data_IF_585115918435
#
_entry.id   IF_585115918435
#
_cell.length_a   1.000
_cell.length_b   1.000
_cell.length_c   1.000
_cell.angle_alpha   90.00
_cell.angle_beta   90.00
_cell.angle_gamma   90.00
#
_symmetry.space_group_name_H-M   'P 1'
#
loop_
_entity.id
_entity.type
_entity.pdbx_description
1 polymer ?
#
# COMPACT_ATOMS: atom_id res chain seq x y z
N UNK A 1 7.23 -13.31 -4.97
CA UNK A 1 6.34 -13.22 -5.32
C UNK A 1 5.19 -12.51 -4.34
N UNK A 2 5.01 -11.07 -4.92
CA UNK A 2 3.57 -10.45 -4.47
C UNK A 2 2.62 -11.09 -4.20
N UNK A 3 2.17 -10.70 -2.62
CA UNK A 3 1.24 -10.89 -1.91
C UNK A 3 -0.09 -10.96 -2.49
N UNK A 4 -0.83 -11.27 -2.23
CA UNK A 4 -1.96 -11.29 -2.99
C UNK A 4 -3.12 -10.67 -2.02
N UNK A 5 -2.88 -11.11 -0.84
CA UNK A 5 -3.82 -10.58 0.68
C UNK A 5 -2.91 -10.14 1.50
N UNK A 6 -3.59 -9.81 2.83
CA UNK A 6 -2.84 -9.52 4.15
C UNK A 6 -2.49 -10.88 4.51
N UNK A 7 -3.05 -12.33 4.44
CA UNK A 7 -2.28 -13.58 5.13
C UNK A 7 -1.58 -13.78 4.50
N UNK A 8 -1.05 -13.72 3.16
CA UNK A 8 0.29 -13.79 2.21
C UNK A 8 1.41 -13.37 3.01
N UNK A 9 1.27 -12.00 3.75
CA UNK A 9 2.36 -10.69 3.73
C UNK A 9 2.86 -11.19 4.48
N UNK A 10 4.20 -11.57 4.28
CA UNK A 10 5.38 -12.51 4.78
C UNK A 10 5.99 -11.26 5.82
N UNK A 11 6.09 -11.45 7.19
CA UNK A 11 6.43 -10.90 8.21
C UNK A 11 5.00 -9.94 8.64
N UNK A 12 6.28 -9.01 9.50
CA UNK A 12 4.67 -7.83 10.34
C UNK A 12 3.92 -7.84 10.80
N UNK A 13 3.58 -9.18 11.15
CA UNK A 13 2.58 -9.58 12.09
C UNK A 13 1.75 -8.37 13.13
N UNK A 14 2.87 -7.80 13.60
CA UNK A 14 2.31 -6.88 14.35
C UNK A 14 1.67 -5.61 13.98
N UNK A 15 2.03 -5.49 12.43
CA UNK A 15 1.06 -4.71 11.84
C UNK A 15 -0.19 -4.47 11.01
N UNK A 16 -0.07 -6.14 10.70
CA UNK A 16 -1.32 -6.31 9.33
C UNK A 16 -1.46 -7.98 9.82
N UNK A 17 -1.49 -8.26 11.18
CA UNK A 17 -1.78 -9.71 11.75
C UNK A 17 -3.18 -9.35 11.61
N UNK A 18 -3.75 -10.49 12.25
CA UNK A 18 -5.88 -10.54 12.48
C UNK A 18 -6.02 -9.39 13.85
N UNK A 19 -6.75 -8.35 13.71
CA UNK A 19 -7.03 -7.66 14.37
C UNK A 19 -6.30 -6.50 15.05
N UNK A 20 -5.14 -6.69 14.29
CA UNK A 20 -4.64 -5.21 14.24
C UNK A 20 -4.98 -4.36 13.68
N UNK A 21 -4.69 -2.52 14.51
CA UNK A 21 -5.60 -1.54 14.22
C UNK A 21 -5.47 -1.22 12.33
N UNK A 22 -4.21 -1.41 12.06
CA UNK A 22 -4.09 -1.29 10.69
C UNK A 22 -4.68 -2.44 9.31
N UNK A 23 -4.75 -3.37 9.56
CA UNK A 23 -6.07 -4.74 9.43
C UNK A 23 -7.14 -4.23 9.35
N UNK A 24 -7.90 -3.63 10.65
CA UNK A 24 -9.07 -3.32 10.83
C UNK A 24 -9.71 -2.52 9.79
N UNK A 25 -8.43 -1.09 10.05
CA UNK A 25 -8.84 -0.15 8.75
C UNK A 25 -9.03 -0.38 7.37
N UNK A 26 -8.17 -1.64 7.06
CA UNK A 26 -8.09 -1.92 5.41
C UNK A 26 -9.03 -2.63 5.31
N UNK A 27 -9.58 -3.82 6.44
CA UNK A 27 -10.96 -4.60 5.52
C UNK A 27 -12.39 -4.03 6.22
N UNK A 28 -12.16 -2.56 7.05
CA UNK A 28 -13.08 -1.62 6.69
C UNK A 28 -13.26 -0.71 5.34
N UNK A 29 -12.71 -0.44 4.89
CA UNK A 29 -12.17 0.13 3.33
C UNK A 29 -11.96 1.63 4.09
N UNK A 30 -11.73 1.84 4.95
CA UNK A 30 -11.57 3.27 5.90
C UNK A 30 -9.61 3.17 5.43
N UNK A 31 -9.44 3.67 4.43
CA UNK A 31 -8.06 4.00 4.31
C UNK A 31 -7.75 5.83 4.51
N UNK A 32 -6.87 5.83 5.77
CA UNK A 32 -6.26 7.18 5.32
C UNK A 32 -5.14 7.40 4.75
N UNK A 33 -4.76 8.26 4.52
CA UNK A 33 -3.42 8.73 3.99
C UNK A 33 -2.36 7.99 4.72
N UNK A 34 -0.85 7.52 4.07
CA UNK A 34 -0.25 6.58 5.03
C UNK A 34 0.90 6.51 4.28
N UNK A 35 2.17 7.10 5.26
CA UNK A 35 3.33 7.09 4.54
C UNK A 35 3.99 5.77 5.10
N UNK A 36 4.64 4.35 4.46
CA UNK A 36 5.44 3.45 4.94
C UNK A 36 6.54 3.97 5.12
N UNK A 37 7.39 3.25 6.23
CA UNK A 37 8.85 3.30 6.23
C UNK A 37 9.54 2.32 6.54
N UNK A 38 10.80 1.87 6.21
CA UNK A 38 11.42 0.98 6.20
C UNK A 38 12.40 0.38 5.50
N UNK A 39 13.78 -0.62 5.44
CA UNK A 39 14.46 -0.85 4.66
C UNK A 39 14.13 -1.08 3.58
N UNK A 40 15.06 -1.27 2.58
CA UNK A 40 14.76 -2.07 1.06
C UNK A 40 14.15 -3.51 1.61
N UNK A 41 13.27 -3.52 0.39
CA UNK A 41 12.87 -5.12 0.53
C UNK A 41 11.77 -5.31 1.79
N UNK A 42 11.36 -4.16 2.72
CA UNK A 42 10.29 -4.71 3.56
C UNK A 42 9.02 -4.94 3.47
N UNK A 43 8.76 -4.69 2.14
CA UNK A 43 7.37 -4.88 1.30
C UNK A 43 6.47 -3.75 1.58
N UNK A 44 6.73 -2.22 1.41
CA UNK A 44 6.12 -1.29 1.30
C UNK A 44 5.42 -1.20 0.47
N UNK A 45 5.72 -1.34 -1.10
CA UNK A 45 4.65 -1.10 -2.26
C UNK A 45 4.64 -2.57 -2.49
N UNK A 46 4.78 -3.90 -1.86
CA UNK A 46 3.94 -4.67 -1.96
C UNK A 46 2.27 -4.53 -0.69
N UNK A 47 2.75 -3.94 0.09
CA UNK A 47 1.62 -3.55 1.20
C UNK A 47 0.35 -2.96 0.58
N UNK A 48 1.20 -1.44 0.04
CA UNK A 48 0.17 -0.56 -0.97
C UNK A 48 -0.29 -0.93 -1.97
N UNK A 49 0.06 -2.25 -2.45
CA UNK A 49 -0.53 -2.76 -3.58
C UNK A 49 -1.91 -4.00 -3.58
N UNK A 50 -1.38 -4.17 -1.96
CA UNK A 50 -2.06 -5.50 -1.52
C UNK A 50 -3.21 -4.36 -0.91
N UNK A 51 -3.26 -3.41 -0.24
CA UNK A 51 -4.31 -2.72 0.32
C UNK A 51 -5.22 -2.14 -0.73
N UNK A 52 -4.51 -1.43 -1.92
CA UNK A 52 -5.52 -1.24 -3.17
C UNK A 52 -6.37 -2.28 -3.63
N UNK A 53 -5.89 -3.59 -4.42
CA UNK A 53 -6.53 -4.36 -4.13
C UNK A 53 -8.04 -4.81 -3.44
N UNK A 54 -7.86 -4.89 -2.07
CA UNK A 54 -8.81 -5.11 -0.84
C UNK A 54 -9.73 -4.17 -0.68
N UNK A 55 -9.39 -2.42 -1.25
CA UNK A 55 -10.18 -1.21 -0.91
C UNK A 55 -10.66 -1.32 -2.77
N UNK A 56 -10.54 -2.33 -3.25
CA UNK A 56 -11.05 -1.86 -4.98
C UNK A 56 -10.86 -0.50 -5.71
N UNK A 57 -9.43 0.00 -4.99
CA UNK A 57 -8.75 1.56 -5.24
C UNK A 57 -8.03 0.95 -6.54
N UNK A 58 -7.59 2.21 -7.35
CA UNK A 58 -6.56 2.36 -8.43
C UNK A 58 -4.62 2.22 -7.66
N UNK A 59 -4.11 1.64 -8.37
CA UNK A 59 -2.90 1.81 -7.83
C UNK A 59 -2.01 2.13 -8.71
N UNK A 60 -1.09 3.48 -8.47
CA UNK A 60 -0.19 4.04 -8.80
C UNK A 60 0.80 4.05 -8.79
N UNK A 61 1.77 3.54 -9.01
CA UNK A 61 3.49 3.42 -8.45
C UNK A 61 4.75 4.40 -9.98
N UNK A 62 4.34 5.17 -8.80
CA UNK A 62 5.82 6.50 -8.97
C UNK A 62 6.63 6.38 -7.90
N UNK A 63 8.03 6.47 -8.61
CA UNK A 63 9.47 6.67 -7.85
C UNK A 63 9.54 8.28 -7.63
N UNK A 64 9.53 8.66 -7.05
CA UNK A 64 10.21 10.64 -6.30
C UNK A 64 11.29 10.49 -7.20
N UNK A 65 12.21 9.72 -7.75
CA UNK A 65 13.24 9.44 -8.26
C UNK A 65 13.35 10.05 -9.47
N UNK A 66 12.10 9.53 -10.15
CA UNK A 66 12.17 9.15 -11.64
C UNK A 66 10.80 10.50 -12.08
N UNK A 67 10.43 10.98 -10.93
CA UNK A 67 8.53 11.35 -11.21
C UNK A 67 8.74 13.03 -11.57
N UNK A 68 8.35 13.66 -12.66
CA UNK A 68 8.35 14.90 -12.49
C UNK A 68 7.24 15.74 -11.84
N UNK A 69 6.89 16.42 -12.11
CA UNK A 69 5.79 17.69 -11.74
C UNK A 69 4.58 17.57 -13.07
N UNK A 70 5.30 17.24 -13.94
CA UNK A 70 3.90 16.77 -15.07
C UNK A 70 3.43 15.53 -14.69
N UNK A 71 4.43 14.55 -14.76
CA UNK A 71 3.69 13.19 -13.89
C UNK A 71 2.76 13.04 -13.12
N UNK A 72 3.00 14.10 -11.93
CA UNK A 72 2.44 14.06 -11.30
C UNK A 72 0.75 14.69 -11.16
N UNK A 73 0.81 16.08 -12.04
CA UNK A 73 -0.57 16.43 -12.68
C UNK A 73 -1.58 15.93 -14.02
N UNK A 74 -0.46 14.93 -14.24
CA UNK A 74 -1.48 14.47 -15.29
C UNK A 74 -1.95 12.86 -14.44
N UNK A 75 -1.60 12.25 -13.40
CA UNK A 75 -1.92 11.42 -12.53
C UNK A 75 -3.26 12.19 -11.41
N UNK A 76 -3.40 13.32 -11.45
CA UNK A 76 -4.51 13.40 -10.57
C UNK A 76 -5.78 14.03 -10.94
N UNK A 77 -5.45 14.15 -12.96
CA UNK A 77 -6.39 14.31 -13.56
C UNK A 77 -7.23 13.01 -14.55
N UNK A 78 -6.54 12.16 -14.30
CA UNK A 78 -7.21 10.66 -14.71
C UNK A 78 -8.87 10.95 -13.88
#
# INVERSE_FOLDING_TARGET
>A
MRPRNLDEFAGQKHLVGKGRPLRKLIETGNIPSMIFWGPPGSGKTSLAFVIAKLVDADFIAKSAVAAGIKDVREIVQR
#
